data_IF_858124077118
#
_entry.id   IF_858124077118
#
_cell.length_a   1.000
_cell.length_b   1.000
_cell.length_c   1.000
_cell.angle_alpha   90.00
_cell.angle_beta   90.00
_cell.angle_gamma   90.00
#
_symmetry.space_group_name_H-M   'P 1'
#
loop_
_entity.id
_entity.type
_entity.pdbx_description
1 polymer ?
#
# COMPACT_ATOMS: atom_id res chain seq x y z
N UNK A 1 16.51 -26.53 -11.72
CA UNK A 1 15.20 -26.41 -11.75
C UNK A 1 14.61 -25.85 -11.48
N UNK A 2 13.91 -24.47 -11.31
CA UNK A 2 13.31 -23.01 -10.66
C UNK A 2 11.99 -23.89 -10.49
N UNK A 3 11.45 -23.94 -9.25
CA UNK A 3 10.32 -23.98 -8.28
C UNK A 3 8.94 -23.43 -9.00
N UNK A 4 8.38 -23.05 -9.90
CA UNK A 4 7.64 -22.55 -9.78
C UNK A 4 6.30 -21.62 -8.98
N UNK A 5 6.39 -20.19 -9.40
CA UNK A 5 6.10 -19.44 -8.10
C UNK A 5 4.82 -19.17 -7.90
N UNK A 6 3.98 -20.09 -8.16
CA UNK A 6 2.43 -20.62 -7.58
C UNK A 6 3.03 -22.03 -6.38
N UNK A 7 3.69 -22.54 -6.92
CA UNK A 7 4.06 -23.44 -5.73
C UNK A 7 4.76 -23.03 -4.31
N UNK A 8 5.87 -22.26 -4.80
CA UNK A 8 6.52 -21.62 -3.94
C UNK A 8 5.79 -20.22 -3.14
N UNK A 9 4.86 -20.17 -3.83
CA UNK A 9 3.94 -18.82 -3.19
C UNK A 9 2.85 -19.39 -2.07
N UNK A 10 2.50 -20.88 -2.97
CA UNK A 10 2.04 -21.87 -1.98
C UNK A 10 2.54 -22.48 -0.51
N UNK A 11 3.98 -22.67 -0.71
CA UNK A 11 4.81 -22.73 0.64
C UNK A 11 4.81 -21.77 1.35
N UNK A 12 5.23 -20.29 0.84
CA UNK A 12 5.43 -19.30 1.65
C UNK A 12 4.11 -18.98 2.36
N UNK A 13 2.87 -18.93 2.09
CA UNK A 13 1.82 -18.76 2.75
C UNK A 13 1.58 -19.67 3.68
N UNK A 14 1.52 -20.70 3.46
CA UNK A 14 1.51 -21.60 4.21
C UNK A 14 2.29 -21.84 5.69
N UNK A 15 3.55 -21.80 5.51
CA UNK A 15 4.79 -21.67 6.84
C UNK A 15 5.01 -20.32 6.81
N UNK A 16 4.41 -18.96 6.22
CA UNK A 16 4.57 -17.90 7.03
C UNK A 16 4.01 -17.46 8.12
N UNK A 17 5.06 -16.79 9.29
CA UNK A 17 4.84 -16.57 10.48
C UNK A 17 4.91 -15.09 10.85
N UNK A 18 4.53 -14.04 11.35
CA UNK A 18 4.60 -12.94 11.36
C UNK A 18 4.60 -12.98 13.07
N UNK A 19 6.28 -12.12 13.42
CA UNK A 19 6.21 -11.95 14.72
C UNK A 19 5.37 -10.54 15.10
N UNK A 20 4.98 -9.98 16.24
CA UNK A 20 4.55 -9.00 16.56
C UNK A 20 6.33 -7.94 16.06
N UNK A 21 7.06 -7.76 16.50
CA UNK A 21 7.53 -7.39 16.00
C UNK A 21 7.81 -6.82 14.63
N UNK A 22 7.69 -7.92 13.95
CA UNK A 22 7.97 -7.43 12.41
C UNK A 22 6.73 -7.02 11.77
N UNK A 23 5.89 -7.25 12.75
CA UNK A 23 4.41 -6.55 12.67
C UNK A 23 4.28 -5.09 12.27
N UNK A 24 5.03 -4.56 13.81
CA UNK A 24 4.71 -3.36 14.10
C UNK A 24 6.42 -2.67 12.85
N UNK A 25 7.37 -3.53 12.94
CA UNK A 25 8.47 -2.69 12.00
C UNK A 25 7.79 -2.50 10.56
N UNK A 26 6.88 -3.81 9.70
CA UNK A 26 6.34 -3.42 8.31
C UNK A 26 5.24 -2.25 8.20
N UNK A 27 4.44 -1.99 9.37
CA UNK A 27 3.61 -0.97 9.17
C UNK A 27 4.24 0.79 9.41
N UNK A 28 5.47 0.69 10.27
CA UNK A 28 6.32 1.46 10.82
C UNK A 28 7.20 1.92 9.29
N UNK A 29 7.28 0.90 8.64
CA UNK A 29 8.51 1.39 7.50
C UNK A 29 7.17 1.47 6.04
N UNK A 30 6.23 1.05 6.11
CA UNK A 30 5.51 1.25 5.02
C UNK A 30 4.36 2.03 4.76
N UNK A 31 4.17 2.06 5.80
CA UNK A 31 3.21 3.55 6.37
C UNK A 31 3.32 4.81 7.04
N UNK A 32 3.95 4.72 8.22
CA UNK A 32 4.21 5.73 8.87
C UNK A 32 5.35 6.23 8.49
N UNK A 33 6.21 5.82 8.28
CA UNK A 33 7.54 6.38 7.17
C UNK A 33 7.32 7.02 5.81
N UNK A 34 5.97 6.33 5.28
CA UNK A 34 6.27 7.26 4.03
C UNK A 34 5.33 8.10 4.42
N UNK A 35 4.15 8.42 5.51
CA UNK A 35 3.67 8.81 5.61
C UNK A 35 4.42 10.23 5.88
N UNK A 36 5.15 9.70 7.56
CA UNK A 36 5.97 11.52 7.88
C UNK A 36 7.16 12.00 7.28
N UNK A 37 7.60 11.10 5.98
CA UNK A 37 8.30 11.32 4.92
C UNK A 37 7.75 12.70 4.43
N UNK A 38 6.40 12.23 3.87
CA UNK A 38 5.87 13.53 2.96
C UNK A 38 5.43 14.36 3.78
N UNK A 39 4.77 14.31 4.72
CA UNK A 39 4.47 14.95 5.76
C UNK A 39 5.77 16.21 5.83
N UNK A 40 6.99 15.80 6.23
CA UNK A 40 8.39 16.45 6.20
C UNK A 40 8.86 17.25 5.19
N UNK A 41 8.58 16.66 3.71
CA UNK A 41 8.99 17.30 2.85
C UNK A 41 7.77 17.79 1.43
N UNK A 42 6.17 18.21 3.22
CA UNK A 42 5.81 19.23 2.00
C UNK A 42 5.46 20.51 1.72
N UNK A 43 6.66 21.32 2.56
CA UNK A 43 6.69 22.73 2.45
C UNK A 43 7.64 22.64 0.57
N UNK A 44 8.13 21.95 0.84
CA UNK A 44 9.06 21.86 -0.06
C UNK A 44 8.33 21.35 -1.89
N UNK A 45 8.00 19.94 -1.50
CA UNK A 45 6.77 20.01 -2.63
C UNK A 45 6.08 20.96 -3.15
N UNK A 46 4.95 21.98 -2.11
CA UNK A 46 4.12 23.08 -2.18
C UNK A 46 4.40 23.93 -2.84
N UNK A 47 6.02 24.46 -2.75
CA UNK A 47 6.87 25.56 -3.50
C UNK A 47 7.36 25.02 -4.88
N UNK A 48 7.02 23.73 -5.55
CA UNK A 48 6.90 23.14 -7.04
C UNK A 48 6.27 24.04 -7.82
N UNK A 49 6.55 23.92 -9.15
CA UNK A 49 5.38 24.56 -9.81
C UNK A 49 4.51 23.14 -10.20
N UNK A 50 5.13 21.86 -9.96
CA UNK A 50 4.56 20.16 -9.96
C UNK A 50 5.07 19.41 -8.99
N UNK A 51 4.59 19.80 -8.09
CA UNK A 51 4.73 18.90 -7.15
C UNK A 51 4.71 17.58 -7.30
N UNK A 52 5.58 16.29 -7.05
CA UNK A 52 4.35 15.27 -7.05
C UNK A 52 4.92 14.18 -6.36
N UNK A 53 4.07 12.76 -5.55
CA UNK A 53 4.50 11.90 -4.69
C UNK A 53 4.05 10.80 -5.19
N UNK A 54 4.88 9.70 -5.23
CA UNK A 54 4.61 8.20 -6.11
C UNK A 54 4.88 7.33 -4.60
N UNK A 55 3.38 6.84 -4.31
CA UNK A 55 3.73 5.83 -3.56
C UNK A 55 3.63 4.42 -3.69
N UNK A 56 4.63 3.65 -3.41
CA UNK A 56 5.02 2.58 -4.40
C UNK A 56 3.78 1.34 -3.46
N UNK A 57 2.54 0.86 -3.88
CA UNK A 57 1.57 0.29 -3.20
C UNK A 57 1.88 -1.19 -3.57
N UNK A 58 0.48 -1.70 -3.79
CA UNK A 58 0.54 -3.38 -4.08
C UNK A 58 -0.47 -3.84 -4.95
N UNK A 59 -0.69 -4.67 -5.60
CA UNK A 59 -2.39 -4.87 -5.86
C UNK A 59 -3.06 -5.69 -5.15
N UNK A 60 -1.95 -6.35 -3.79
CA UNK A 60 -2.59 -6.88 -2.74
C UNK A 60 -3.32 -5.92 -1.92
N UNK A 61 -3.11 -4.65 -1.55
CA UNK A 61 -3.42 -3.29 -0.53
C UNK A 61 -4.90 -2.92 -1.32
N UNK A 62 -5.51 -3.60 -2.40
CA UNK A 62 -6.75 -3.33 -2.60
C UNK A 62 -8.30 -4.17 -1.92
N UNK A 63 -9.26 -3.16 -1.85
CA UNK A 63 -10.72 -3.59 -0.42
C UNK A 63 -11.12 -4.87 -0.69
N UNK A 64 -11.04 -5.59 -2.09
CA UNK A 64 -11.66 -6.39 -2.15
C UNK A 64 -11.31 -7.68 -1.60
N UNK A 65 -10.03 -7.45 -1.03
CA UNK A 65 -8.84 -8.83 -0.11
C UNK A 65 -9.56 -8.59 1.18
N UNK A 66 -10.40 -7.45 2.01
CA UNK A 66 -10.88 -7.18 3.13
C UNK A 66 -12.29 -8.07 3.14
N UNK A 67 -12.63 -8.74 4.19
CA UNK A 67 -13.87 -9.43 4.37
C UNK A 67 -14.94 -8.98 5.41
N UNK A 68 -14.61 -7.81 5.53
CA UNK A 68 -15.23 -6.77 6.72
C UNK A 68 -15.71 -5.99 6.03
N UNK A 69 -16.70 -5.94 5.81
CA UNK A 69 -17.57 -4.73 4.83
C UNK A 69 -17.89 -3.70 5.82
N UNK A 70 -17.84 -3.33 7.06
CA UNK A 70 -17.73 -2.19 8.04
C UNK A 70 -16.15 -1.21 6.76
N UNK A 71 -15.42 -2.05 8.01
CA UNK A 71 -13.95 -1.64 7.15
C UNK A 71 -13.74 -1.47 6.03
N UNK A 72 -13.94 -1.85 4.84
CA UNK A 72 -14.26 -1.48 3.60
C UNK A 72 -15.32 -0.30 3.57
N UNK A 73 -16.11 -0.22 4.17
CA UNK A 73 -17.02 1.31 3.82
C UNK A 73 -16.50 2.15 4.56
N UNK A 74 -15.36 2.00 5.39
CA UNK A 74 -14.77 3.17 6.67
C UNK A 74 -13.29 3.37 5.59
N UNK A 75 -12.87 2.53 5.07
CA UNK A 75 -11.44 3.04 4.42
C UNK A 75 -12.04 3.31 2.76
N UNK A 76 -13.25 3.19 2.28
CA UNK A 76 -13.64 3.49 0.87
C UNK A 76 -14.58 4.89 1.09
N UNK A 77 -15.09 5.10 2.19
CA UNK A 77 -15.08 6.73 2.49
C UNK A 77 -14.23 7.91 2.43
N UNK A 78 -13.75 8.25 1.30
CA UNK A 78 -12.75 9.25 1.47
C UNK A 78 -12.96 10.25 1.77
N UNK A 79 -14.43 10.74 1.49
CA UNK A 79 -14.78 11.70 2.17
C UNK A 79 -14.92 12.43 3.67
N UNK A 80 -15.03 11.29 3.91
CA UNK A 80 -15.20 11.34 5.68
C UNK A 80 -13.67 10.77 6.31
N UNK A 81 -13.26 10.12 5.87
CA UNK A 81 -11.96 9.31 6.26
C UNK A 81 -10.82 10.59 6.38
N UNK A 82 -10.41 11.19 7.72
CA UNK A 82 -9.44 11.34 8.00
C UNK A 82 -7.79 10.90 7.98
N UNK A 83 -6.84 11.45 8.21
CA UNK A 83 -5.27 10.92 9.04
C UNK A 83 -5.79 10.54 9.95
N UNK A 84 -5.86 11.25 10.95
CA UNK A 84 -5.95 10.70 12.13
C UNK A 84 -7.08 9.29 12.64
N UNK A 85 -8.36 9.10 11.23
CA UNK A 85 -9.07 7.98 11.69
C UNK A 85 -8.55 6.96 10.80
N UNK A 86 -7.10 7.12 10.33
CA UNK A 86 -6.20 6.08 9.24
C UNK A 86 -5.46 5.45 10.37
N UNK A 87 -4.72 6.44 10.84
CA UNK A 87 -3.88 6.12 11.78
C UNK A 87 -4.15 5.44 13.18
N UNK A 88 -5.61 5.38 13.53
CA UNK A 88 -6.73 4.83 14.37
C UNK A 88 -6.65 3.49 13.47
N UNK A 89 -7.04 3.30 12.56
CA UNK A 89 -7.65 2.13 11.61
C UNK A 89 -5.95 1.27 11.97
N UNK A 90 -4.91 1.62 11.66
CA UNK A 90 -3.39 1.21 11.57
C UNK A 90 -3.41 0.81 12.98
N UNK A 91 -3.38 1.40 13.94
CA UNK A 91 -3.44 1.02 15.57
C UNK A 91 -4.28 -0.18 15.60
N UNK A 92 -5.13 -0.12 15.14
CA UNK A 92 -6.46 -1.43 15.37
C UNK A 92 -6.16 -2.82 15.11
N UNK A 93 -5.25 -2.33 13.72
CA UNK A 93 -4.84 -3.81 12.98
C UNK A 93 -3.79 -3.94 13.95
N UNK A 94 -2.24 -3.56 14.36
CA UNK A 94 -1.43 -3.57 15.64
C UNK A 94 -2.44 -4.41 16.83
N UNK A 95 -3.20 -3.57 17.34
CA UNK A 95 -3.87 -4.06 18.77
C UNK A 95 -4.67 -5.31 18.33
N UNK A 96 -5.56 -5.70 17.19
CA UNK A 96 -5.85 -6.98 17.01
C UNK A 96 -4.82 -8.00 16.63
N UNK A 97 -3.39 -8.04 15.83
CA UNK A 97 -2.37 -8.74 15.34
C UNK A 97 -2.08 -9.35 17.30
N UNK A 98 -1.72 -8.17 18.02
CA UNK A 98 -1.06 -8.35 19.13
C UNK A 98 -1.87 -9.22 19.90
N UNK A 99 -3.50 -9.68 20.31
CA UNK A 99 -4.47 -9.84 21.42
C UNK A 99 -5.00 -11.14 19.95
N UNK A 100 -4.55 -11.67 19.07
CA UNK A 100 -4.97 -12.60 18.51
C UNK A 100 -6.01 -12.73 17.62
N UNK A 101 -6.82 -11.45 17.41
CA UNK A 101 -8.19 -10.97 17.30
C UNK A 101 -8.07 -10.36 15.90
N UNK A 102 -7.49 -10.66 15.00
CA UNK A 102 -7.49 -10.28 13.43
C UNK A 102 -8.90 -10.63 12.77
N UNK A 103 -9.48 -12.09 13.01
CA UNK A 103 -10.30 -12.46 12.31
C UNK A 103 -11.81 -11.72 13.33
N UNK A 104 -11.79 -11.97 14.76
CA UNK A 104 -12.72 -11.27 15.05
C UNK A 104 -13.28 -9.44 14.88
N UNK A 105 -11.84 -9.10 14.54
CA UNK A 105 -12.12 -8.09 14.57
C UNK A 105 -11.72 -7.03 12.96
N UNK A 106 -11.87 -8.08 11.87
CA UNK A 106 -12.48 -7.78 10.85
C UNK A 106 -11.06 -7.72 9.62
N UNK A 107 -9.93 -7.83 10.43
CA UNK A 107 -8.30 -8.03 9.74
C UNK A 107 -7.73 -8.65 9.13
N UNK A 108 -8.42 -10.05 9.52
CA UNK A 108 -7.98 -11.36 8.65
C UNK A 108 -8.00 -11.08 7.09
N UNK A 109 -7.13 -11.34 6.78
CA UNK A 109 -6.66 -10.96 5.16
C UNK A 109 -6.25 -12.45 4.76
N UNK A 110 -6.91 -12.54 3.28
CA UNK A 110 -6.54 -14.23 2.63
C UNK A 110 -5.12 -14.24 2.17
N UNK A 111 -4.56 -15.99 1.93
CA UNK A 111 -3.33 -15.99 1.50
C UNK A 111 -2.26 -15.33 2.16
N UNK A 112 -1.84 -15.35 3.45
CA UNK A 112 -0.27 -15.23 3.92
C UNK A 112 -0.26 -13.57 3.68
N UNK A 113 0.98 -13.12 4.49
CA UNK A 113 1.35 -11.65 4.37
C UNK A 113 0.50 -11.16 4.93
N UNK A 114 -0.22 -11.00 6.09
CA UNK A 114 -1.60 -10.62 6.19
C UNK A 114 -0.93 -8.76 6.62
N UNK A 115 0.11 -8.45 7.05
CA UNK A 115 0.26 -7.11 7.79
C UNK A 115 1.21 -6.65 6.48
N UNK A 116 1.88 -7.25 5.36
CA UNK A 116 2.23 -6.34 4.21
C UNK A 116 0.77 -5.87 3.84
N UNK A 117 -0.64 -6.60 3.45
CA UNK A 117 -1.52 -6.54 2.62
C UNK A 117 -2.10 -5.38 3.22
N UNK A 118 -2.17 -5.17 4.72
CA UNK A 118 -2.53 -4.40 5.72
C UNK A 118 -2.15 -2.85 5.31
N UNK A 119 -0.85 -3.05 5.16
CA UNK A 119 0.19 -2.18 5.17
C UNK A 119 -0.22 -0.94 3.80
N UNK A 120 -0.16 -2.04 2.50
CA UNK A 120 -1.00 -1.31 1.25
C UNK A 120 -2.29 -1.12 1.47
N UNK A 121 -3.38 -1.38 2.14
CA UNK A 121 -4.33 -0.64 2.30
C UNK A 121 -4.02 0.78 2.52
N UNK A 122 -3.39 0.63 3.68
CA UNK A 122 -3.44 2.17 4.50
C UNK A 122 -2.04 3.20 3.61
N UNK A 123 -1.56 2.71 2.97
CA UNK A 123 -0.90 3.59 1.55
C UNK A 123 -1.82 3.83 0.91
N UNK A 124 -2.78 2.93 0.04
CA UNK A 124 -3.96 2.97 -0.61
C UNK A 124 -4.57 4.57 0.14
N UNK A 125 -5.51 4.06 0.95
CA UNK A 125 -6.42 5.36 1.85
C UNK A 125 -5.40 6.75 1.95
N UNK A 126 -4.03 6.11 2.46
CA UNK A 126 -3.33 7.94 2.69
C UNK A 126 -2.90 8.62 1.45
N UNK A 127 -2.90 7.91 0.07
CA UNK A 127 -2.87 8.12 -1.18
C UNK A 127 -4.18 9.30 -1.31
N UNK A 128 -5.36 8.77 -1.81
CA UNK A 128 -6.42 9.04 -1.74
C UNK A 128 -6.59 10.31 -0.75
N UNK A 129 -6.67 10.20 1.05
CA UNK A 129 -7.04 11.71 1.76
C UNK A 129 -5.81 12.88 1.54
N UNK A 130 -4.46 12.36 0.77
CA UNK A 130 -3.50 13.22 0.69
C UNK A 130 -4.14 13.99 -0.50
N UNK A 131 -4.00 13.27 -1.73
CA UNK A 131 -4.32 14.05 -2.99
C UNK A 131 -5.60 15.21 -2.31
N UNK A 132 -6.62 14.62 -1.85
CA UNK A 132 -8.03 15.86 -1.69
C UNK A 132 -7.15 16.85 -0.69
N UNK A 133 -6.22 17.09 0.20
CA UNK A 133 -6.03 18.06 1.05
C UNK A 133 -4.71 18.58 0.60
N UNK A 134 -4.12 18.36 -0.44
CA UNK A 134 -3.03 19.05 -0.89
C UNK A 134 -3.45 18.95 -2.47
N UNK A 135 -4.72 19.60 -2.96
CA UNK A 135 -4.75 19.93 -4.51
C UNK A 135 -3.85 20.63 -5.54
N UNK A 136 -2.85 20.96 -4.76
CA UNK A 136 -1.87 21.42 -6.13
C UNK A 136 -0.40 20.53 -6.03
N UNK A 137 -0.97 19.38 -5.64
CA UNK A 137 0.07 18.11 -5.76
C UNK A 137 -0.41 17.39 -6.36
N UNK A 138 0.65 16.29 -7.22
CA UNK A 138 -0.11 14.83 -7.97
C UNK A 138 0.27 14.11 -7.48
N UNK A 139 -0.41 13.86 -6.47
CA UNK A 139 -0.57 11.87 -5.61
C UNK A 139 -0.68 10.87 -5.73
N UNK A 140 -0.22 9.79 -6.65
CA UNK A 140 -0.87 8.72 -6.77
C UNK A 140 -0.10 7.60 -5.77
N UNK A 141 -0.59 6.80 -6.28
CA UNK A 141 0.28 5.14 -5.69
C UNK A 141 0.04 4.25 -6.74
N UNK A 142 0.77 3.68 -7.19
CA UNK A 142 1.21 2.52 -7.71
C UNK A 142 2.12 1.36 -7.33
N UNK A 143 1.02 0.40 -7.97
CA UNK A 143 1.74 -1.54 -8.35
C UNK A 143 3.00 -1.45 -8.81
N UNK A 144 3.60 -1.53 -8.99
CA UNK A 144 4.75 -2.20 -10.13
C UNK A 144 4.89 -3.20 -10.47
N UNK A 145 4.14 -4.33 -10.40
CA UNK A 145 3.91 -5.62 -10.71
C UNK A 145 5.12 -6.52 -9.76
N UNK A 146 5.19 -7.84 -9.98
CA UNK A 146 5.60 -9.12 -9.28
C UNK A 146 7.11 -9.05 -10.06
N UNK A 147 7.84 -8.32 -9.48
CA UNK A 147 9.48 -7.51 -9.95
C UNK A 147 10.28 -8.45 -8.80
N UNK A 148 11.71 -8.72 -9.90
CA UNK A 148 12.77 -9.75 -9.27
C UNK A 148 13.67 -8.86 -8.10
N UNK A 149 13.05 -9.02 -7.04
CA UNK A 149 14.11 -8.28 -5.89
C UNK A 149 14.51 -9.00 -5.01
N UNK A 150 15.26 -8.56 -4.18
CA UNK A 150 15.62 -9.51 -2.90
C UNK A 150 14.08 -9.56 -2.06
N UNK A 151 13.17 -8.53 -1.84
CA UNK A 151 12.46 -8.23 -1.73
C UNK A 151 10.64 -9.22 -1.88
N UNK A 152 10.85 -9.87 -3.05
CA UNK A 152 10.44 -11.11 -3.59
C UNK A 152 11.39 -12.04 -3.66
N UNK A 153 12.42 -12.63 -3.03
CA UNK A 153 13.32 -13.57 -2.96
C UNK A 153 13.89 -13.93 -4.91
N UNK A 154 13.71 -12.72 -5.34
CA UNK A 154 14.12 -12.98 -6.70
C UNK A 154 13.35 -13.91 -7.33
N UNK A 155 12.13 -14.15 -7.20
CA UNK A 155 10.85 -14.75 -8.17
C UNK A 155 10.07 -13.96 -8.78
N UNK A 156 10.05 -12.57 -8.88
CA UNK A 156 9.53 -11.86 -9.91
C UNK A 156 9.85 -12.30 -11.46
N UNK A 157 8.31 -12.18 -11.99
CA UNK A 157 8.05 -12.50 -13.58
C UNK A 157 8.95 -10.87 -14.07
N UNK A 158 9.33 -9.89 -13.87
CA UNK A 158 9.99 -9.07 -14.19
C UNK A 158 11.14 -8.60 -14.10
N UNK A 159 12.04 -7.67 -14.69
CA UNK A 159 13.24 -7.17 -14.10
C UNK A 159 12.78 -5.89 -13.63
N UNK A 160 13.71 -5.40 -12.43
CA UNK A 160 13.66 -3.99 -11.85
C UNK A 160 13.59 -2.72 -12.75
N UNK A 161 14.13 -3.27 -13.75
CA UNK A 161 13.90 -1.24 -15.09
C UNK A 161 12.45 -1.58 -15.84
N UNK A 162 11.86 -3.12 -15.99
CA UNK A 162 10.84 -2.99 -15.96
C UNK A 162 9.82 -2.34 -14.93
N UNK A 163 9.91 -2.47 -13.80
CA UNK A 163 8.62 -2.41 -12.70
C UNK A 163 9.08 -0.91 -12.40
N UNK A 164 10.12 -0.37 -12.79
CA UNK A 164 10.66 1.21 -12.49
C UNK A 164 9.43 2.11 -13.36
N UNK A 165 9.11 1.26 -14.75
CA UNK A 165 8.75 2.40 -15.79
C UNK A 165 7.48 2.80 -15.13
N UNK A 166 6.56 2.23 -14.48
CA UNK A 166 5.70 2.79 -13.44
C UNK A 166 6.05 4.42 -12.72
N UNK A 167 6.33 3.84 -11.73
CA UNK A 167 6.80 4.84 -10.95
C UNK A 167 7.68 6.00 -11.37
N UNK A 168 8.34 5.76 -12.54
CA UNK A 168 9.00 7.02 -13.33
C UNK A 168 7.94 7.72 -14.03
N UNK A 169 7.09 7.32 -14.82
CA UNK A 169 5.98 7.48 -15.48
C UNK A 169 5.28 8.44 -14.67
N UNK A 170 4.42 8.06 -13.38
CA UNK A 170 3.92 9.06 -12.56
C UNK A 170 4.30 10.20 -12.51
N UNK A 171 6.02 10.17 -11.75
CA UNK A 171 6.94 10.87 -11.40
C UNK A 171 7.08 12.17 -12.15
N UNK A 172 6.95 11.88 -13.74
CA UNK A 172 7.04 12.86 -14.56
C UNK A 172 5.58 13.15 -15.27
N UNK A 173 4.34 12.75 -14.71
CA UNK A 173 3.58 12.97 -15.42
C UNK A 173 2.11 14.44 -15.51
N UNK A 174 2.18 14.69 -16.90
CA UNK A 174 1.55 16.42 -16.87
C UNK A 174 0.29 16.29 -17.06
N UNK A 175 -0.41 14.90 -16.92
CA UNK A 175 -1.65 14.52 -17.46
C UNK A 175 -2.71 15.55 -16.24
N UNK A 176 -2.07 15.73 -15.31
CA UNK A 176 -2.96 16.77 -13.92
C UNK A 176 -3.47 15.37 -13.03
N UNK A 177 -3.52 14.23 -13.02
CA UNK A 177 -4.24 13.12 -12.50
C UNK A 177 -3.79 13.02 -11.05
N UNK A 178 -4.61 13.11 -9.87
CA UNK A 178 -4.27 12.66 -8.46
C UNK A 178 -5.03 12.02 -8.05
N UNK A 179 -4.43 11.32 -6.42
CA UNK A 179 -5.78 10.43 -6.45
C UNK A 179 -5.35 9.07 -6.73
N UNK A 180 -5.35 8.73 -7.78
CA UNK A 180 -5.33 7.23 -8.19
C UNK A 180 -4.25 6.26 -7.71
N UNK A 181 -4.79 5.09 -8.45
CA UNK A 181 -4.44 3.87 -7.92
C UNK A 181 -3.72 3.27 -8.91
N UNK A 182 -2.23 3.10 -9.26
CA UNK A 182 -1.82 2.29 -10.75
C UNK A 182 -1.83 1.27 -10.80
N UNK A 183 -2.27 0.09 -11.63
CA UNK A 183 -1.47 -1.42 -11.59
C UNK A 183 -0.24 -1.17 -13.35
N UNK A 184 1.00 -0.85 -12.78
CA UNK A 184 1.40 -0.71 -13.82
C UNK A 184 1.46 0.69 -14.60
N UNK A 185 0.99 1.34 -15.64
CA UNK A 185 0.97 2.52 -16.57
C UNK A 185 -0.83 2.52 -16.63
N UNK A 186 -1.45 1.63 -15.85
CA UNK A 186 -3.24 1.68 -16.32
C UNK A 186 -3.65 2.53 -14.54
N UNK A 187 -4.83 3.29 -14.59
CA UNK A 187 -5.40 3.60 -13.38
C UNK A 187 -6.49 2.08 -13.48
N UNK A 188 -6.73 1.77 -12.47
CA UNK A 188 -7.38 1.00 -11.76
C UNK A 188 -7.70 1.31 -10.37
N UNK A 189 -9.41 0.41 -10.42
CA UNK A 189 -10.11 0.72 -9.11
C UNK A 189 -9.39 -0.06 -7.70
N UNK A 190 -9.65 0.82 -6.48
CA UNK A 190 -9.35 0.56 -5.38
C UNK A 190 -9.53 -0.40 -4.57
N UNK A 191 -10.92 -0.49 -5.30
CA UNK A 191 -11.88 -2.00 -5.16
C UNK A 191 -11.40 -3.44 -5.96
#
# INVERSE_FOLDING_TARGET
MQIPWEERYAFMTKTHIETYELVEECLKINYFGMKYLTEALLPLLESSDSGRVVNISSNAGRLRFLNNEGLVKELDDINNLTLEKLDDLVKSYLKSFKEGALEENGWKLPGGFGTYKASKIFVNAYTRIAAKMYPNLYINCVQPGHTQTEGSSCTGSQTVEEAAKSPVMLALDDSGQTGFFYDHTEITAYY
#
